data_IF_212918923584
#
_entry.id   IF_212918923584
#
_cell.length_a   1.000
_cell.length_b   1.000
_cell.length_c   1.000
_cell.angle_alpha   90.00
_cell.angle_beta   90.00
_cell.angle_gamma   90.00
#
_symmetry.space_group_name_H-M   'P 1'
#
loop_
_entity.id
_entity.type
_entity.pdbx_description
1 polymer ?
#
# COMPACT_ATOMS: atom_id res chain seq x y z
N UNK A 1 20.09 39.95 -21.96
CA UNK A 1 18.96 40.33 -21.31
C UNK A 1 17.58 39.42 -22.32
N UNK A 2 16.87 39.22 -21.60
CA UNK A 2 15.98 38.05 -21.62
C UNK A 2 15.21 38.31 -20.99
N UNK A 3 13.68 38.71 -20.88
CA UNK A 3 12.94 39.40 -20.07
C UNK A 3 12.43 37.59 -18.97
N UNK A 4 12.26 38.19 -17.69
CA UNK A 4 11.61 37.16 -16.57
C UNK A 4 9.86 37.96 -17.15
N UNK A 5 9.03 36.93 -17.81
CA UNK A 5 7.73 37.20 -17.62
C UNK A 5 7.14 36.89 -16.47
N UNK A 6 7.21 37.34 -15.41
CA UNK A 6 6.42 37.05 -14.06
C UNK A 6 4.96 37.46 -14.38
N UNK A 7 4.52 36.40 -15.49
CA UNK A 7 3.21 36.01 -15.22
C UNK A 7 2.19 35.65 -13.87
N UNK A 8 2.03 36.56 -13.33
CA UNK A 8 0.71 35.91 -12.18
C UNK A 8 -0.07 34.90 -12.70
N UNK A 9 -0.13 33.70 -12.26
CA UNK A 9 -0.79 32.98 -12.67
C UNK A 9 -1.72 32.96 -12.20
N UNK A 10 -2.79 33.46 -13.53
CA UNK A 10 -4.73 33.66 -13.38
C UNK A 10 -4.96 32.17 -12.54
N UNK A 11 -5.25 32.90 -11.24
CA UNK A 11 -5.94 31.34 -10.64
C UNK A 11 -7.28 31.12 -10.58
N UNK A 12 -7.41 30.49 -11.83
CA UNK A 12 -8.85 29.88 -12.24
C UNK A 12 -9.27 29.32 -10.91
N UNK A 13 -10.23 29.38 -10.04
CA UNK A 13 -10.92 29.18 -8.81
C UNK A 13 -11.20 27.69 -9.21
N UNK A 14 -10.65 26.76 -8.51
CA UNK A 14 -10.70 24.81 -8.83
C UNK A 14 -12.49 25.20 -8.16
N UNK A 15 -13.62 24.69 -9.15
CA UNK A 15 -14.74 24.35 -8.73
C UNK A 15 -14.99 22.66 -8.43
N UNK A 16 -15.97 22.76 -7.71
CA UNK A 16 -16.03 21.54 -6.80
C UNK A 16 -17.38 20.96 -7.51
N UNK A 17 -17.75 21.27 -8.86
CA UNK A 17 -19.23 20.37 -9.25
C UNK A 17 -19.14 19.20 -9.62
N UNK A 18 -17.87 18.79 -9.98
CA UNK A 18 -17.83 17.58 -10.39
C UNK A 18 -15.91 16.81 -11.05
N UNK A 19 -15.79 15.85 -11.10
CA UNK A 19 -14.12 15.43 -11.15
C UNK A 19 -13.65 16.56 -12.28
N UNK A 20 -14.40 17.03 -13.34
CA UNK A 20 -13.57 17.69 -14.90
C UNK A 20 -13.30 19.08 -14.29
N UNK A 21 -14.23 19.52 -13.38
CA UNK A 21 -13.63 20.85 -12.77
C UNK A 21 -13.08 20.98 -11.68
N UNK A 22 -12.37 19.96 -11.10
CA UNK A 22 -11.65 19.78 -9.42
C UNK A 22 -10.25 19.47 -10.55
N UNK A 23 -10.58 18.59 -11.44
CA UNK A 23 -9.14 18.26 -12.83
C UNK A 23 -8.85 19.48 -13.23
N UNK A 24 -9.50 20.74 -13.66
CA UNK A 24 -9.39 21.71 -15.01
C UNK A 24 -7.83 21.90 -14.64
N UNK A 25 -7.16 22.15 -13.94
CA UNK A 25 -5.87 22.47 -13.79
C UNK A 25 -4.78 21.78 -13.86
N UNK A 26 -5.59 19.91 -14.01
CA UNK A 26 -4.72 19.20 -13.65
C UNK A 26 -4.41 18.66 -12.14
N UNK A 27 -3.95 17.46 -11.96
CA UNK A 27 -3.89 16.93 -11.01
C UNK A 27 -2.96 17.75 -9.52
N UNK A 28 -2.00 17.98 -10.11
CA UNK A 28 -1.17 18.90 -9.22
C UNK A 28 -1.46 19.77 -8.77
N UNK A 29 -2.43 20.92 -9.47
CA UNK A 29 -2.93 22.01 -9.11
C UNK A 29 -4.37 21.76 -8.14
N UNK A 30 -4.81 20.86 -7.98
CA UNK A 30 -6.01 20.02 -7.32
C UNK A 30 -5.37 19.29 -6.50
N UNK A 31 -4.20 18.73 -6.12
CA UNK A 31 -3.51 18.36 -5.23
C UNK A 31 -2.79 19.54 -3.82
N UNK A 32 -2.41 20.64 -4.66
CA UNK A 32 -1.68 21.68 -3.74
C UNK A 32 -2.80 22.77 -3.42
N UNK A 33 -4.06 22.69 -4.28
CA UNK A 33 -5.22 23.23 -3.89
C UNK A 33 -5.68 22.69 -2.84
N UNK A 34 -6.13 21.44 -2.58
CA UNK A 34 -6.84 20.52 -0.82
C UNK A 34 -5.79 21.03 0.14
N UNK A 35 -4.04 20.61 -0.31
CA UNK A 35 -3.51 20.23 0.68
C UNK A 35 -3.38 21.56 1.40
N UNK A 36 -2.82 22.30 0.50
CA UNK A 36 -2.84 24.13 1.55
C UNK A 36 -4.00 24.32 2.49
N UNK A 37 -5.22 24.10 1.72
CA UNK A 37 -5.86 24.54 2.68
C UNK A 37 -6.73 23.39 3.99
N UNK A 38 -6.36 22.15 3.67
CA UNK A 38 -6.31 21.34 5.38
C UNK A 38 -5.06 21.06 6.15
N UNK A 39 -3.92 22.03 5.57
CA UNK A 39 -2.68 22.65 6.42
C UNK A 39 -3.30 23.64 7.44
N UNK A 40 -3.78 24.41 6.76
CA UNK A 40 -4.41 25.55 7.29
C UNK A 40 -5.42 25.47 8.43
N UNK A 41 -6.84 24.45 7.58
CA UNK A 41 -7.42 23.70 8.68
C UNK A 41 -6.86 23.04 10.01
N UNK A 42 -5.24 22.67 9.76
CA UNK A 42 -4.86 21.72 10.57
C UNK A 42 -4.45 22.24 11.63
N UNK A 43 -3.83 23.47 11.27
CA UNK A 43 -2.99 24.05 11.77
C UNK A 43 -1.70 23.95 11.62
N UNK A 44 -1.13 22.78 11.24
CA UNK A 44 -0.03 22.12 10.41
C UNK A 44 0.01 21.79 9.38
N UNK A 45 1.43 21.16 8.83
CA UNK A 45 1.59 20.85 7.75
C UNK A 45 1.21 19.66 7.96
N UNK A 46 0.62 18.74 6.28
CA UNK A 46 0.11 17.57 6.24
C UNK A 46 1.27 16.08 6.77
N UNK A 47 0.98 15.49 7.49
CA UNK A 47 1.89 14.14 8.06
C UNK A 47 2.55 13.53 6.60
N UNK A 48 3.54 13.72 6.60
CA UNK A 48 4.22 12.66 5.69
C UNK A 48 4.60 11.05 6.27
N UNK A 49 4.91 9.83 5.47
CA UNK A 49 5.14 8.86 5.94
C UNK A 49 7.05 8.24 5.81
N UNK A 50 7.85 8.25 6.54
CA UNK A 50 9.09 7.57 6.43
C UNK A 50 9.05 6.03 7.11
N UNK A 51 9.13 5.26 6.47
CA UNK A 51 9.03 3.98 6.44
C UNK A 51 11.14 3.62 6.66
N UNK A 52 11.45 2.86 8.33
CA UNK A 52 12.51 2.42 8.63
C UNK A 52 12.67 0.96 8.79
N UNK A 53 13.61 0.19 8.56
CA UNK A 53 13.64 -1.12 8.64
C UNK A 53 15.05 -1.06 9.54
N UNK A 54 15.80 -2.29 10.51
CA UNK A 54 16.62 -2.44 10.73
C UNK A 54 16.78 -3.78 11.27
N UNK A 55 17.94 -4.48 10.68
CA UNK A 55 18.06 -5.72 10.57
C UNK A 55 17.68 -6.55 10.23
N UNK A 56 16.85 -6.19 9.59
CA UNK A 56 15.32 -7.28 8.66
C UNK A 56 16.07 -8.36 8.40
N UNK A 57 15.47 -9.92 8.93
CA UNK A 57 15.70 -11.17 8.26
C UNK A 57 14.59 -11.74 8.38
N UNK A 58 14.30 -12.88 7.59
CA UNK A 58 13.54 -13.56 7.30
C UNK A 58 13.69 -14.98 6.84
N UNK A 59 13.18 -15.73 7.31
CA UNK A 59 14.03 -17.22 7.37
C UNK A 59 12.82 -18.21 7.29
N UNK A 60 12.96 -19.25 6.72
CA UNK A 60 11.49 -20.20 6.20
C UNK A 60 12.20 -21.39 6.58
N UNK A 61 11.76 -22.67 7.57
CA UNK A 61 11.87 -23.87 7.22
C UNK A 61 10.68 -24.44 6.00
N UNK A 62 11.54 -25.31 5.50
CA UNK A 62 11.19 -26.23 4.30
C UNK A 62 11.34 -27.58 4.76
N UNK A 63 10.35 -28.23 4.65
CA UNK A 63 10.23 -29.76 4.23
C UNK A 63 10.58 -30.95 3.10
N UNK A 64 11.64 -30.97 3.44
CA UNK A 64 12.12 -31.59 1.86
C UNK A 64 11.92 -32.53 1.71
N UNK A 65 11.23 -33.17 0.40
CA UNK A 65 10.96 -34.50 0.25
C UNK A 65 12.19 -35.44 0.18
N UNK A 66 13.07 -36.12 0.01
CA UNK A 66 14.25 -36.92 -0.48
C UNK A 66 13.80 -37.68 -1.79
N UNK A 67 15.10 -37.20 -2.90
CA UNK A 67 14.26 -37.60 -4.09
C UNK A 67 14.38 -39.05 -4.42
N UNK A 68 14.31 -39.84 -3.13
CA UNK A 68 13.71 -41.45 -3.22
C UNK A 68 12.35 -41.70 -3.57
N UNK A 69 11.38 -40.55 -3.40
CA UNK A 69 10.01 -40.73 -3.00
C UNK A 69 9.36 -39.99 -4.30
N UNK A 70 10.08 -39.93 -5.35
CA UNK A 70 9.83 -39.19 -6.77
C UNK A 70 9.79 -40.76 -7.78
N UNK A 71 9.27 -42.26 -7.20
CA UNK A 71 8.66 -42.92 -7.86
C UNK A 71 7.35 -42.90 -8.08
N UNK A 72 6.77 -42.52 -9.44
CA UNK A 72 5.55 -42.19 -9.49
C UNK A 72 4.94 -43.63 -9.53
N UNK A 73 4.43 -44.44 -8.55
CA UNK A 73 4.05 -45.68 -7.79
C UNK A 73 3.00 -45.53 -8.06
N UNK A 74 2.08 -46.70 -8.92
CA UNK A 74 0.03 -45.97 -9.27
C UNK A 74 -0.27 -46.21 -8.14
N UNK A 75 -1.49 -45.80 -7.68
CA UNK A 75 -2.22 -45.68 -6.34
C UNK A 75 -2.83 -47.48 -6.09
N UNK A 76 -1.91 -48.03 -6.11
CA UNK A 76 -2.79 -49.15 -5.90
C UNK A 76 -2.90 -49.10 -4.04
N UNK A 77 -4.04 -50.49 -3.65
CA UNK A 77 -4.65 -50.51 -2.27
C UNK A 77 -3.22 -50.71 -1.62
N UNK A 78 -2.57 -51.86 -2.14
CA UNK A 78 -0.90 -52.07 -1.44
C UNK A 78 -0.22 -51.25 -1.17
N UNK A 79 0.37 -50.21 -2.14
CA UNK A 79 0.75 -49.05 -1.77
C UNK A 79 0.75 -48.01 -1.46
N UNK A 80 -0.62 -47.77 -1.35
CA UNK A 80 -1.00 -46.66 0.08
C UNK A 80 -1.18 -47.48 1.58
N UNK A 81 -1.19 -48.54 1.35
CA UNK A 81 -1.20 -49.08 3.01
C UNK A 81 0.13 -48.89 3.12
N UNK A 82 1.39 -49.25 2.65
CA UNK A 82 2.93 -49.44 2.58
C UNK A 82 3.61 -48.34 2.69
N UNK A 83 2.77 -47.11 2.06
CA UNK A 83 2.77 -46.16 2.41
C UNK A 83 2.68 -45.40 4.09
N UNK A 84 1.40 -45.65 4.25
CA UNK A 84 0.49 -45.56 5.65
C UNK A 84 1.67 -46.24 6.81
N UNK A 85 2.27 -47.12 6.48
CA UNK A 85 3.39 -47.65 7.48
C UNK A 85 4.21 -47.02 7.41
N UNK A 86 4.85 -46.73 6.39
CA UNK A 86 6.35 -46.05 6.36
C UNK A 86 6.52 -44.63 6.69
N UNK A 87 5.20 -43.83 6.68
CA UNK A 87 4.97 -42.46 7.14
C UNK A 87 4.89 -42.41 8.56
N UNK A 88 4.65 -43.46 9.33
CA UNK A 88 4.60 -43.48 11.03
C UNK A 88 5.74 -42.91 11.23
N UNK A 89 7.00 -43.59 10.78
CA UNK A 89 8.15 -43.37 11.60
C UNK A 89 9.33 -42.41 10.45
N UNK A 90 9.08 -41.73 8.95
CA UNK A 90 9.55 -40.90 8.73
C UNK A 90 10.43 -39.42 9.57
N UNK A 91 11.40 -39.60 10.08
CA UNK A 91 11.55 -37.88 10.11
C UNK A 91 11.23 -37.13 9.11
N UNK A 92 10.71 -35.93 9.28
CA UNK A 92 10.65 -35.09 7.79
C UNK A 92 11.84 -34.33 8.78
N UNK A 93 12.62 -34.32 7.37
CA UNK A 93 13.74 -33.48 7.20
C UNK A 93 13.22 -32.03 6.25
N UNK A 94 13.51 -31.15 7.42
CA UNK A 94 13.37 -29.48 7.49
C UNK A 94 14.75 -29.33 7.60
N UNK A 95 14.80 -28.02 5.88
CA UNK A 95 15.91 -27.02 5.88
C UNK A 95 15.27 -25.68 6.40
N UNK A 96 16.53 -24.95 7.02
CA UNK A 96 16.08 -23.42 7.27
C UNK A 96 16.60 -23.17 5.96
N UNK A 97 15.54 -22.00 5.41
CA UNK A 97 16.12 -21.32 3.90
C UNK A 97 15.99 -19.99 4.63
N UNK A 98 17.48 -19.27 4.73
CA UNK A 98 17.07 -17.50 4.57
C UNK A 98 16.45 -17.12 3.40
N UNK A 99 15.72 -15.91 3.34
CA UNK A 99 15.03 -15.42 2.43
C UNK A 99 15.67 -13.45 2.35
N UNK A 100 15.78 -12.82 3.33
CA UNK A 100 16.34 -11.89 3.69
C UNK A 100 17.22 -12.12 5.44
N UNK A 101 18.67 -11.76 4.97
CA UNK A 101 19.78 -11.62 5.30
C UNK A 101 20.32 -9.95 6.18
N UNK A 102 19.76 -9.66 7.59
CA UNK A 102 19.99 -8.40 8.06
C UNK A 102 20.25 -7.04 7.25
N UNK A 103 18.75 -6.56 6.70
CA UNK A 103 18.73 -5.90 5.80
C UNK A 103 18.27 -4.49 6.78
N UNK A 104 18.97 -3.44 6.32
CA UNK A 104 18.51 -2.03 7.13
C UNK A 104 18.33 -0.91 6.00
N UNK A 105 17.74 -0.03 5.98
CA UNK A 105 17.56 0.69 5.11
C UNK A 105 16.33 1.80 5.74
N UNK A 106 16.00 2.89 4.74
CA UNK A 106 15.00 4.01 5.11
C UNK A 106 14.36 4.45 4.11
N UNK A 107 12.73 4.17 3.87
CA UNK A 107 12.05 5.17 2.31
C UNK A 107 11.57 6.02 3.24
N UNK A 108 12.04 7.44 2.45
CA UNK A 108 11.41 8.63 2.61
C UNK A 108 10.71 9.16 1.75
N UNK A 109 10.08 10.07 3.17
CA UNK A 109 8.96 10.58 1.78
C UNK A 109 8.51 11.60 0.86
N UNK A 110 8.15 11.63 -0.15
CA UNK A 110 8.30 12.32 -1.62
C UNK A 110 9.99 11.54 -2.77
N UNK A 111 9.73 10.60 -2.00
CA UNK A 111 10.70 10.05 -2.70
C UNK A 111 10.31 8.54 -3.54
N UNK A 112 10.65 8.41 -4.79
CA UNK A 112 10.77 6.72 -5.19
C UNK A 112 12.14 6.07 -5.22
N UNK A 113 11.59 5.20 -4.67
CA UNK A 113 12.68 3.98 -4.25
C UNK A 113 12.75 2.76 -5.30
N UNK A 114 13.68 2.33 -6.03
CA UNK A 114 13.59 1.55 -6.78
C UNK A 114 14.74 0.09 -6.41
N UNK A 115 13.97 -0.92 -6.03
CA UNK A 115 14.64 -2.32 -5.62
C UNK A 115 14.76 -2.91 -6.39
N UNK A 116 16.20 -3.32 -6.95
CA UNK A 116 16.52 -4.27 -8.01
C UNK A 116 17.07 -5.55 -7.28
N UNK A 117 17.05 -6.28 -7.96
CA UNK A 117 17.28 -7.92 -7.80
C UNK A 117 17.14 -9.09 -8.27
N UNK A 118 18.01 -10.21 -8.23
CA UNK A 118 17.35 -11.53 -9.61
C UNK A 118 16.39 -12.15 -8.67
N UNK A 119 15.58 -12.63 -9.87
CA UNK A 119 14.65 -13.76 -8.87
C UNK A 119 15.00 -14.51 -7.56
N UNK A 120 13.91 -14.31 -6.83
CA UNK A 120 14.14 -15.46 -5.40
C UNK A 120 15.27 -14.10 -4.37
N UNK A 121 15.56 -12.97 -4.73
CA UNK A 121 16.63 -12.68 -4.10
C UNK A 121 15.73 -11.69 -2.89
N UNK A 122 14.71 -11.97 -2.73
CA UNK A 122 13.51 -11.35 -1.40
C UNK A 122 12.95 -10.61 -1.38
N UNK A 123 13.19 -9.83 -2.93
CA UNK A 123 12.24 -8.06 -3.10
C UNK A 123 11.11 -8.23 -2.93
N UNK A 124 9.97 -9.31 -2.75
CA UNK A 124 8.56 -9.38 -3.12
C UNK A 124 8.27 -9.78 -1.03
N UNK A 125 9.49 -10.23 -0.81
CA UNK A 125 9.27 -10.87 1.02
C UNK A 125 9.62 -9.46 1.33
N UNK A 126 10.11 -8.75 0.91
CA UNK A 126 10.70 -6.75 1.81
C UNK A 126 9.76 -6.48 1.20
N UNK A 127 9.11 -6.18 0.24
CA UNK A 127 7.91 -5.33 0.60
C UNK A 127 6.37 -5.53 0.79
N UNK A 128 6.14 -6.92 0.95
CA UNK A 128 5.24 -7.63 1.70
C UNK A 128 5.19 -7.23 3.19
N UNK A 129 7.07 -7.11 3.80
CA UNK A 129 6.79 -7.20 5.23
C UNK A 129 6.83 -5.59 5.76
N UNK A 130 7.09 -4.62 4.32
CA UNK A 130 7.60 -3.29 4.95
C UNK A 130 5.78 -3.15 4.36
N UNK A 131 4.66 -3.71 3.74
CA UNK A 131 3.67 -3.58 3.73
C UNK A 131 2.47 -4.06 4.87
N UNK A 132 2.99 -5.06 5.75
CA UNK A 132 2.44 -5.60 6.50
C UNK A 132 1.58 -6.74 6.14
N UNK A 133 1.94 -6.68 4.97
CA UNK A 133 1.24 -8.08 4.08
C UNK A 133 2.29 -9.55 4.07
N UNK A 134 2.82 -9.27 5.24
CA UNK A 134 4.06 -11.05 4.79
C UNK A 134 3.15 -11.46 5.92
N UNK A 135 3.05 -13.05 5.34
CA UNK A 135 2.22 -14.26 5.64
C UNK A 135 2.44 -14.70 6.93
N UNK A 136 1.89 -14.64 7.94
CA UNK A 136 2.33 -14.64 9.67
C UNK A 136 2.11 -16.47 9.30
N UNK A 137 3.19 -16.73 9.36
CA UNK A 137 3.02 -19.03 8.67
C UNK A 137 3.91 -19.60 10.19
N UNK A 138 3.53 -20.49 10.49
CA UNK A 138 4.45 -20.94 11.64
C UNK A 138 5.96 -21.81 11.27
N UNK A 139 6.25 -21.94 10.04
CA UNK A 139 7.33 -22.24 9.58
C UNK A 139 8.48 -21.05 8.81
N UNK A 140 7.62 -19.48 9.34
CA UNK A 140 8.78 -18.44 8.99
C UNK A 140 8.75 -17.44 9.91
N UNK A 141 9.85 -17.31 10.40
CA UNK A 141 10.62 -16.74 11.29
C UNK A 141 10.79 -15.15 10.86
N UNK A 142 10.59 -13.88 11.14
CA UNK A 142 10.96 -13.00 10.64
C UNK A 142 11.72 -11.71 12.32
N UNK A 143 12.88 -11.32 12.01
CA UNK A 143 13.45 -10.80 13.14
C UNK A 143 13.89 -9.21 12.74
N UNK A 144 14.59 -8.59 13.29
CA UNK A 144 14.70 -6.96 13.16
C UNK A 144 13.44 -6.32 13.38
N UNK A 145 13.34 -4.80 12.83
CA UNK A 145 12.48 -4.12 13.18
C UNK A 145 12.47 -3.21 12.20
N UNK A 146 10.58 -2.86 12.10
CA UNK A 146 10.15 -1.64 11.09
C UNK A 146 9.28 -0.75 11.93
N UNK A 147 9.51 0.66 11.56
CA UNK A 147 8.89 1.44 12.32
C UNK A 147 8.43 2.66 10.88
N UNK A 148 7.46 2.98 11.40
CA UNK A 148 6.54 4.32 10.68
C UNK A 148 6.61 5.57 11.16
N UNK A 149 7.14 6.78 10.87
CA UNK A 149 7.43 7.71 11.64
C UNK A 149 7.75 7.45 13.13
N UNK A 150 8.59 6.26 13.54
CA UNK A 150 9.49 6.11 14.51
C UNK A 150 8.53 5.34 15.45
N UNK A 151 7.10 4.67 14.97
CA UNK A 151 6.11 4.02 15.58
C UNK A 151 6.06 2.74 15.48
N UNK A 152 6.10 1.66 16.08
CA UNK A 152 7.25 0.20 15.35
C UNK A 152 5.71 -0.40 14.85
N UNK A 153 5.95 -1.67 13.52
CA UNK A 153 4.84 -1.82 12.75
C UNK A 153 3.73 -2.82 14.04
N UNK A 154 3.79 -3.49 14.46
CA UNK A 154 3.17 -4.24 15.93
C UNK A 154 2.20 -3.17 16.10
N UNK A 155 2.30 -1.85 16.83
CA UNK A 155 1.10 -1.15 16.98
C UNK A 155 0.50 -0.56 15.67
N UNK A 156 0.71 -0.25 14.56
CA UNK A 156 0.35 0.28 13.36
C UNK A 156 -0.51 -1.00 12.49
N UNK A 157 -0.21 -2.19 12.62
CA UNK A 157 -0.23 -3.69 11.91
C UNK A 157 -2.03 -3.21 11.67
N UNK A 158 -2.90 -3.12 12.25
CA UNK A 158 -4.02 -2.87 12.34
C UNK A 158 -4.74 -1.67 11.35
N UNK A 159 -4.44 -0.29 11.68
CA UNK A 159 -3.88 0.76 11.12
C UNK A 159 -3.32 1.24 9.69
N UNK A 160 -2.35 0.25 9.45
CA UNK A 160 -1.21 0.49 8.60
C UNK A 160 -1.97 0.19 6.94
N UNK A 161 -2.95 -0.32 6.55
CA UNK A 161 -3.44 -0.54 5.32
C UNK A 161 -4.06 1.15 5.24
N UNK A 162 -4.22 1.55 5.81
CA UNK A 162 -4.76 3.61 5.61
C UNK A 162 -3.35 3.78 4.83
N UNK A 163 -2.09 3.28 5.41
CA UNK A 163 -0.68 4.21 5.07
C UNK A 163 -0.64 3.70 4.01
N UNK A 164 -0.61 2.63 3.78
CA UNK A 164 0.22 1.73 3.09
C UNK A 164 -0.56 0.45 2.38
N UNK A 165 -0.51 1.12 0.55
CA UNK A 165 -0.95 0.30 -0.39
C UNK A 165 -0.06 -0.66 -0.81
N UNK A 166 -0.32 -2.10 -1.00
CA UNK A 166 0.63 -3.16 -2.05
C UNK A 166 -0.34 -3.61 -3.27
N UNK A 167 0.76 -3.53 -4.33
CA UNK A 167 0.11 -3.53 -5.66
C UNK A 167 1.23 -4.92 -5.74
N UNK A 168 0.30 -5.76 -6.05
CA UNK A 168 0.89 -7.48 -6.25
C UNK A 168 1.11 -7.43 -7.82
N UNK A 169 2.04 -8.62 -7.82
CA UNK A 169 2.62 -9.18 -9.57
C UNK A 169 1.60 -9.17 -10.19
N UNK A 170 0.48 -9.86 -9.84
CA UNK A 170 -0.97 -10.03 -10.75
C UNK A 170 -1.79 -9.48 -10.09
N UNK A 171 -2.82 -8.50 -11.55
CA UNK A 171 -3.92 -8.39 -10.82
C UNK A 171 -4.95 -8.89 -10.45
N UNK A 172 -5.92 -8.17 -9.66
CA UNK A 172 -7.08 -8.96 -9.24
C UNK A 172 -8.40 -8.26 -9.63
N UNK A 173 -8.44 -8.22 -10.63
CA UNK A 173 -9.93 -7.62 -10.88
C UNK A 173 -11.10 -8.55 -11.12
N UNK A 174 -12.56 -7.88 -10.96
CA UNK A 174 -13.88 -8.43 -11.41
C UNK A 174 -13.98 -8.21 -13.03
N UNK A 175 -14.00 -8.66 -13.37
CA UNK A 175 -14.03 -9.31 -15.38
C UNK A 175 -15.15 -8.62 -15.55
N UNK A 176 -16.26 -8.69 -14.81
CA UNK A 176 -17.57 -8.30 -14.99
C UNK A 176 -17.92 -6.76 -14.98
N UNK A 177 -16.73 -6.08 -14.17
CA UNK A 177 -16.84 -4.72 -13.72
C UNK A 177 -16.51 -3.84 -14.48
N UNK A 178 -16.74 -2.60 -15.22
CA UNK A 178 -15.78 -1.63 -16.18
C UNK A 178 -15.04 -0.84 -15.12
N UNK A 179 -14.01 -0.30 -15.74
CA UNK A 179 -12.88 0.39 -14.83
C UNK A 179 -13.68 1.92 -13.77
N UNK A 180 -14.95 2.69 -14.15
CA UNK A 180 -15.59 3.33 -13.30
C UNK A 180 -16.38 2.17 -12.25
N UNK A 181 -16.92 1.35 -12.31
CA UNK A 181 -17.72 0.40 -11.60
C UNK A 181 -16.65 0.17 -10.46
N UNK A 182 -15.41 -0.25 -11.12
CA UNK A 182 -13.96 -0.99 -10.11
C UNK A 182 -13.43 0.11 -9.11
N UNK A 183 -13.41 1.54 -9.95
CA UNK A 183 -13.32 2.41 -8.94
C UNK A 183 -14.08 3.04 -8.24
N UNK A 184 -15.53 3.73 -7.95
CA UNK A 184 -16.43 3.08 -7.44
C UNK A 184 -16.48 2.37 -6.25
N UNK A 185 -16.36 0.88 -6.54
CA UNK A 185 -16.42 -0.10 -5.75
C UNK A 185 -15.38 0.22 -4.53
N UNK A 186 -14.10 0.24 -5.57
CA UNK A 186 -12.69 0.58 -4.50
C UNK A 186 -12.94 1.75 -3.31
N UNK A 187 -13.64 2.82 -3.87
CA UNK A 187 -13.58 3.96 -3.39
C UNK A 187 -14.96 3.71 -1.74
N UNK A 188 -15.63 2.94 -2.06
CA UNK A 188 -17.06 2.66 -1.16
C UNK A 188 -15.84 2.05 -0.08
N UNK A 189 -15.18 0.84 -0.23
CA UNK A 189 -14.41 -0.04 0.43
C UNK A 189 -13.31 0.81 1.08
N UNK A 190 -12.59 1.84 0.89
CA UNK A 190 -12.05 2.57 1.02
C UNK A 190 -12.98 3.80 2.53
N UNK A 191 -14.39 3.76 2.74
CA UNK A 191 -15.04 4.89 3.22
C UNK A 191 -15.73 5.89 2.89
N UNK A 192 -15.80 5.86 1.26
CA UNK A 192 -16.51 6.80 0.74
C UNK A 192 -17.27 7.87 0.39
N UNK A 193 -16.49 8.37 1.77
CA UNK A 193 -16.42 10.11 1.62
C UNK A 193 -15.12 10.02 3.15
N UNK A 194 -15.62 11.78 3.28
CA UNK A 194 -15.18 12.38 4.56
C UNK A 194 -15.50 12.29 5.39
N UNK A 195 -14.56 11.81 6.85
CA UNK A 195 -15.34 11.07 7.85
C UNK A 195 -15.85 12.77 8.59
N UNK A 196 -16.70 12.51 9.31
CA UNK A 196 -17.16 13.45 10.82
C UNK A 196 -16.32 13.55 11.82
N UNK A 197 -15.57 12.44 12.08
CA UNK A 197 -13.98 12.77 12.82
C UNK A 197 -13.20 13.33 12.57
N UNK A 198 -12.87 12.83 10.65
CA UNK A 198 -11.62 13.91 10.45
C UNK A 198 -12.11 15.21 10.31
N UNK A 199 -13.21 15.87 9.89
CA UNK A 199 -13.77 17.13 9.99
C UNK A 199 -13.18 17.77 11.34
N UNK A 200 -14.14 16.85 12.21
CA UNK A 200 -13.04 17.51 13.76
C UNK A 200 -12.10 18.43 13.99
N UNK A 201 -11.09 17.48 13.26
CA UNK A 201 -9.58 18.18 13.43
C UNK A 201 -9.33 19.11 12.88
N UNK A 202 -10.22 19.53 11.84
CA UNK A 202 -10.25 21.22 11.23
C UNK A 202 -10.32 22.64 11.85
N UNK A 203 -9.74 22.52 12.82
CA UNK A 203 -9.88 23.56 13.76
C UNK A 203 -8.82 24.67 14.16
N UNK A 204 -7.77 24.48 13.58
CA UNK A 204 -6.30 24.89 13.70
C UNK A 204 -6.69 26.37 12.73
N UNK A 205 -7.29 26.60 11.68
CA UNK A 205 -7.57 28.17 10.67
C UNK A 205 -8.54 28.40 11.64
N UNK A 206 -9.25 29.74 11.08
CA UNK A 206 -10.50 31.02 10.81
C UNK A 206 -11.62 29.92 10.45
N UNK A 207 -12.78 29.84 11.18
CA UNK A 207 -13.99 29.50 10.63
C UNK A 207 -14.19 29.57 9.32
N UNK A 208 -13.94 30.87 8.44
CA UNK A 208 -13.67 30.64 6.77
C UNK A 208 -12.60 29.64 5.98
N UNK A 209 -11.30 29.16 6.67
CA UNK A 209 -10.43 28.45 6.38
C UNK A 209 -11.35 27.24 6.49
N UNK A 210 -11.37 26.51 7.72
CA UNK A 210 -11.88 25.62 7.95
C UNK A 210 -13.08 24.75 7.33
N UNK A 211 -14.12 26.02 6.72
CA UNK A 211 -15.09 25.44 5.96
C UNK A 211 -14.34 25.05 4.47
N UNK A 212 -13.60 25.87 4.22
CA UNK A 212 -13.38 25.78 2.84
C UNK A 212 -12.23 24.63 2.39
N UNK A 213 -11.68 24.54 3.81
CA UNK A 213 -10.61 22.78 3.59
C UNK A 213 -11.81 21.49 3.64
N UNK A 214 -13.01 22.00 4.48
CA UNK A 214 -14.14 20.79 4.64
C UNK A 214 -14.94 20.33 3.09
N UNK A 215 -14.78 21.94 2.85
CA UNK A 215 -15.66 21.52 1.17
C UNK A 215 -14.76 21.06 -0.29
N UNK A 216 -13.54 21.58 0.42
CA UNK A 216 -12.50 21.40 -0.47
C UNK A 216 -11.94 19.59 -0.41
N UNK A 217 -12.41 18.87 0.87
CA UNK A 217 -12.20 17.64 1.09
C UNK A 217 -13.11 16.65 0.65
N UNK A 218 -14.36 17.70 1.38
CA UNK A 218 -15.72 16.55 0.59
C UNK A 218 -15.92 16.30 -1.00
N UNK A 219 -15.72 17.55 -1.49
CA UNK A 219 -15.85 17.78 -3.03
C UNK A 219 -14.64 16.47 -3.36
N UNK A 220 -13.59 16.48 -2.80
CA UNK A 220 -12.50 15.43 -3.57
C UNK A 220 -12.73 14.14 -3.43
N UNK A 221 -13.66 13.77 -1.87
CA UNK A 221 -13.86 12.65 -1.68
C UNK A 221 -15.23 12.04 -3.15
N UNK A 222 -15.78 12.99 -2.66
CA UNK A 222 -17.10 12.59 -3.50
C UNK A 222 -17.07 12.32 -4.74
N UNK A 223 -16.05 12.69 -5.60
CA UNK A 223 -15.84 12.80 -6.98
C UNK A 223 -15.00 12.07 -7.18
N UNK A 224 -14.01 11.13 -5.67
CA UNK A 224 -12.70 10.70 -6.05
C UNK A 224 -13.23 9.45 -7.30
N UNK A 225 -13.24 9.13 -7.47
CA UNK A 225 -13.91 8.16 -8.84
C UNK A 225 -13.28 8.51 -9.96
N UNK A 226 -14.38 10.11 -10.40
CA UNK A 226 -13.93 10.71 -11.27
C UNK A 226 -12.56 11.13 -11.93
N UNK A 227 -12.18 11.72 -10.65
CA UNK A 227 -10.84 12.30 -10.48
C UNK A 227 -9.99 11.49 -11.02
N UNK A 228 -9.91 9.82 -10.50
CA UNK A 228 -8.91 9.46 -10.63
C UNK A 228 -8.92 9.14 -12.33
N UNK A 229 -10.14 8.90 -12.70
CA UNK A 229 -10.59 8.35 -14.25
C UNK A 229 -9.95 9.40 -15.17
N UNK A 230 -10.22 10.43 -14.85
CA UNK A 230 -9.36 11.64 -15.55
C UNK A 230 -7.48 12.15 -15.41
N UNK A 231 -7.39 11.51 -14.41
CA UNK A 231 -5.98 11.50 -13.83
C UNK A 231 -5.49 10.66 -15.02
N UNK A 232 -5.57 9.44 -14.99
CA UNK A 232 -5.47 8.60 -15.27
C UNK A 232 -5.55 8.44 -17.25
N UNK A 233 -6.32 9.48 -17.50
CA UNK A 233 -6.94 9.60 -19.33
C UNK A 233 -7.68 8.86 -19.63
N UNK A 234 -8.70 7.97 -18.68
CA UNK A 234 -9.41 7.17 -19.27
C UNK A 234 -11.00 7.49 -19.60
N UNK A 235 -11.33 8.74 -19.52
CA UNK A 235 -12.84 9.30 -19.91
C UNK A 235 -12.67 9.02 -21.29
#
# INVERSE_FOLDING_TARGET
MAAIISGQPICATIKYDNGKTLMAQGPQALHDHVASRMEKALGRTLPQMEVRFKDVSISADIVVKDETDIKVELPTLANELMKSVRGMGAKKHTVKKQILKNVSGVFKPGTITLVLGQPGSGKSSLMKLLSGRFPDQKNVTVEGEVTYNGAPANELLRRLPQFVSYVTQRDKHYPSLTVKETLEFAHACCGGGFSERDAQHFAGGTPEENLAALDAARAMFKHYPDIVIQQLGLD
#
